data_IF_870011536756
#
_entry.id   IF_870011536756
#
_cell.length_a   1.000
_cell.length_b   1.000
_cell.length_c   1.000
_cell.angle_alpha   90.00
_cell.angle_beta   90.00
_cell.angle_gamma   90.00
#
_symmetry.space_group_name_H-M   'P 1'
#
loop_
_entity.id
_entity.type
_entity.pdbx_description
1 polymer ?
#
# COMPACT_ATOMS: atom_id res chain seq x y z
N UNK A 1 -7.00 -10.37 -6.47
CA UNK A 1 -6.70 -9.64 -5.20
C UNK A 1 -7.14 -9.86 -3.84
N UNK A 2 -6.33 -10.39 -2.52
CA UNK A 2 -7.51 -10.61 -1.45
C UNK A 2 -6.90 -9.63 -0.48
N UNK A 3 -7.38 -9.22 0.29
CA UNK A 3 -6.87 -7.59 1.31
C UNK A 3 -5.86 -8.56 2.78
N UNK A 4 -6.45 -9.94 2.57
CA UNK A 4 -4.29 -9.78 3.76
C UNK A 4 -3.45 -10.52 3.08
N UNK A 5 -3.26 -10.96 1.51
CA UNK A 5 -2.50 -11.25 1.11
C UNK A 5 -1.86 -9.68 0.72
N UNK A 6 -2.30 -8.44 0.22
CA UNK A 6 -1.95 -7.07 0.29
C UNK A 6 -1.53 -6.71 1.68
N UNK A 7 -2.28 -6.64 2.60
CA UNK A 7 -1.50 -6.46 4.01
C UNK A 7 -0.27 -6.69 4.07
N UNK A 8 0.21 -8.24 3.79
CA UNK A 8 1.06 -9.05 3.71
C UNK A 8 2.29 -8.30 2.85
N UNK A 9 1.79 -8.25 1.80
CA UNK A 9 2.74 -7.48 1.10
C UNK A 9 3.56 -5.99 1.35
N UNK A 10 2.24 -5.43 1.63
CA UNK A 10 2.64 -4.16 1.76
C UNK A 10 3.53 -4.08 3.32
N UNK A 11 3.48 -4.54 4.48
CA UNK A 11 4.34 -4.76 5.20
C UNK A 11 5.40 -5.30 5.17
N UNK A 12 5.33 -6.47 4.00
CA UNK A 12 6.72 -6.58 3.06
C UNK A 12 7.90 -5.31 2.66
N UNK A 13 6.78 -4.21 1.96
CA UNK A 13 7.32 -3.51 0.77
C UNK A 13 7.99 -2.24 1.91
N UNK A 14 7.63 -2.17 3.55
CA UNK A 14 8.18 -1.10 3.98
C UNK A 14 9.09 -1.71 4.71
N UNK A 15 10.41 -1.51 5.30
CA UNK A 15 11.26 -1.19 6.08
C UNK A 15 10.90 -1.41 7.36
N UNK A 16 10.97 -2.18 8.63
CA UNK A 16 11.01 -2.70 9.83
C UNK A 16 9.41 -1.68 10.65
N UNK A 17 8.35 -2.42 9.56
CA UNK A 17 6.71 -2.77 9.48
C UNK A 17 7.20 -4.27 10.40
N UNK A 18 6.26 -4.53 11.49
CA UNK A 18 6.40 -5.65 12.35
C UNK A 18 5.02 -6.11 11.38
N UNK A 19 4.91 -7.82 10.96
CA UNK A 19 4.46 -8.28 10.46
C UNK A 19 2.90 -8.59 11.19
N UNK A 20 1.71 -8.24 10.62
CA UNK A 20 0.27 -8.33 11.45
C UNK A 20 0.31 -7.11 12.32
N UNK A 21 1.19 -6.28 11.90
CA UNK A 21 0.68 -4.68 12.57
C UNK A 21 0.25 -4.26 11.90
N UNK A 22 0.22 -4.32 10.65
CA UNK A 22 -0.44 -3.41 9.91
C UNK A 22 -2.38 -3.83 9.59
N UNK A 23 -3.61 -3.42 10.15
CA UNK A 23 -4.21 -3.60 9.53
C UNK A 23 -5.16 -2.72 8.27
N UNK A 24 -6.35 -3.24 7.91
CA UNK A 24 -6.73 -2.34 6.44
C UNK A 24 -7.18 -0.71 7.12
N UNK A 25 -7.42 -0.58 8.27
CA UNK A 25 -8.38 0.58 8.89
C UNK A 25 -7.04 1.48 9.18
N UNK A 26 -5.80 1.01 8.93
CA UNK A 26 -5.15 1.73 9.49
C UNK A 26 -4.14 2.71 8.62
N UNK A 27 -4.17 3.69 9.27
CA UNK A 27 -3.80 5.32 8.71
C UNK A 27 -2.03 4.84 8.29
N UNK A 28 -1.15 4.55 7.37
CA UNK A 28 -0.34 3.82 7.30
C UNK A 28 0.96 5.44 6.80
N UNK A 29 0.24 6.53 6.42
CA UNK A 29 1.05 7.60 6.17
C UNK A 29 1.16 7.85 7.82
N UNK A 30 0.48 8.48 8.86
CA UNK A 30 0.83 9.06 10.13
C UNK A 30 0.90 8.26 11.17
N UNK A 31 0.90 6.45 11.28
CA UNK A 31 0.76 5.82 12.20
C UNK A 31 2.56 4.84 11.49
N UNK A 32 2.97 4.80 11.14
CA UNK A 32 4.08 4.20 10.43
C UNK A 32 5.58 5.27 10.32
N UNK A 33 5.84 5.45 11.36
CA UNK A 33 7.32 5.80 11.32
C UNK A 33 8.09 6.10 10.11
N UNK A 34 7.91 5.28 9.34
CA UNK A 34 9.06 5.13 8.43
C UNK A 34 8.33 5.07 6.99
N UNK A 35 7.44 5.54 7.03
CA UNK A 35 6.73 5.80 5.61
C UNK A 35 7.40 6.95 5.13
N UNK A 36 8.67 6.76 4.52
CA UNK A 36 8.98 7.60 3.31
C UNK A 36 8.59 7.39 2.22
N UNK A 37 9.37 8.58 1.36
CA UNK A 37 9.16 8.47 -0.13
C UNK A 37 9.89 7.07 -1.21
N UNK A 38 10.56 6.77 -0.13
CA UNK A 38 11.42 5.30 -0.27
C UNK A 38 9.94 3.94 -0.37
N UNK A 39 9.31 4.40 1.22
CA UNK A 39 8.67 3.35 0.98
C UNK A 39 7.28 3.32 0.10
N UNK A 40 7.17 4.69 -0.26
CA UNK A 40 6.06 4.96 -1.05
C UNK A 40 6.27 4.39 -2.53
N UNK A 41 7.37 4.51 -2.70
CA UNK A 41 8.51 4.13 -4.49
C UNK A 41 8.38 2.66 -4.03
N UNK A 42 8.60 1.96 -3.10
CA UNK A 42 8.65 0.05 -3.00
C UNK A 42 7.82 -0.03 -3.16
N UNK A 43 6.19 0.84 -2.74
CA UNK A 43 5.01 0.33 -2.53
C UNK A 43 4.02 0.12 -4.28
N UNK A 44 4.54 1.62 -4.84
CA UNK A 44 4.30 1.20 -5.85
C UNK A 44 4.67 0.61 -6.99
N UNK A 45 6.17 0.53 -6.73
CA UNK A 45 7.39 -0.54 -7.65
C UNK A 45 6.23 -2.06 -7.37
N UNK A 46 5.87 -2.20 -5.93
CA UNK A 46 5.60 -3.57 -5.74
C UNK A 46 3.67 -3.82 -6.36
N UNK A 47 3.06 -2.59 -6.90
CA UNK A 47 1.61 -2.35 -7.15
C UNK A 47 1.67 -3.10 -8.47
N UNK A 48 2.85 -2.50 -8.94
CA UNK A 48 2.96 -2.58 -10.46
C UNK A 48 3.09 -3.83 -10.80
N UNK A 49 4.39 -4.17 -10.37
CA UNK A 49 4.45 -5.42 -10.29
C UNK A 49 3.91 -6.95 -10.49
N UNK A 50 3.22 -6.40 -8.78
CA UNK A 50 2.12 -8.18 -8.82
C UNK A 50 0.60 -7.30 -9.16
N UNK A 51 0.32 -6.57 -9.71
CA UNK A 51 -1.15 -6.43 -10.16
C UNK A 51 -1.35 -5.63 -11.18
N UNK A 52 -0.08 -5.43 -11.96
CA UNK A 52 0.16 -4.54 -13.38
C UNK A 52 -0.84 -2.85 -13.28
N UNK A 53 -0.73 -2.76 -11.99
CA UNK A 53 -1.70 -1.09 -11.38
C UNK A 53 -0.19 -0.26 -11.40
N UNK A 54 -0.44 0.82 -12.11
CA UNK A 54 0.02 1.79 -12.01
C UNK A 54 -0.19 3.03 -11.14
N UNK A 55 0.22 3.21 -9.98
CA UNK A 55 -0.74 4.71 -9.07
C UNK A 55 0.70 5.55 -8.97
N UNK A 56 -0.25 6.65 -9.30
CA UNK A 56 0.96 7.65 -9.10
C UNK A 56 0.91 8.24 -8.15
N UNK A 57 2.48 9.23 -7.40
CA UNK A 57 2.95 9.36 -5.74
C UNK A 57 1.01 10.22 -5.54
N UNK A 58 0.64 11.18 -5.96
CA UNK A 58 -0.26 11.64 -5.72
C UNK A 58 -1.28 11.07 -4.97
N UNK A 59 -1.90 9.78 -6.44
CA UNK A 59 -3.08 9.07 -5.91
C UNK A 59 -2.83 8.34 -4.34
N UNK A 60 -1.40 7.68 -4.01
CA UNK A 60 -0.91 6.99 -2.77
C UNK A 60 -0.92 7.96 -2.05
N UNK A 61 -0.69 9.58 -1.86
CA UNK A 61 -0.99 10.29 -0.72
C UNK A 61 -2.19 10.61 -0.53
N UNK A 62 -3.02 10.61 -1.62
CA UNK A 62 -4.44 10.78 -1.23
C UNK A 62 -4.82 9.56 -0.73
N UNK A 63 -4.77 8.48 -0.57
CA UNK A 63 -4.83 7.50 0.09
C UNK A 63 -4.36 7.09 1.91
N UNK A 64 -5.07 7.63 2.56
CA UNK A 64 -4.39 7.46 4.00
C UNK A 64 -4.60 6.23 4.58
N UNK A 65 -5.48 5.15 4.37
CA UNK A 65 -5.86 3.76 4.77
C UNK A 65 -5.53 3.14 3.91
N UNK A 66 -4.82 1.77 4.38
CA UNK A 66 -4.66 0.66 3.85
C UNK A 66 -5.81 0.13 2.69
N UNK A 67 -6.64 0.23 3.23
CA UNK A 67 -7.98 -0.03 2.76
C UNK A 67 -8.34 0.87 1.47
N UNK A 68 -8.18 2.19 1.49
CA UNK A 68 -8.30 2.97 0.29
C UNK A 68 -7.46 2.91 -0.55
N UNK A 69 -6.17 2.37 -0.77
CA UNK A 69 -5.08 2.01 -1.34
C UNK A 69 -5.69 0.64 -2.10
N UNK A 70 -6.27 -0.43 -1.17
CA UNK A 70 -6.53 -1.51 -1.78
C UNK A 70 -7.31 -1.35 -2.50
N UNK A 71 -8.56 -0.81 -2.54
CA UNK A 71 -10.01 -0.47 -3.07
C UNK A 71 -9.47 0.70 -4.43
N UNK A 72 -8.80 1.41 -4.51
CA UNK A 72 -7.94 2.26 -5.31
C UNK A 72 -7.35 1.40 -6.28
N UNK A 73 -6.57 0.34 -6.06
CA UNK A 73 -5.85 -0.79 -7.10
C UNK A 73 -7.04 -1.47 -7.66
N UNK A 74 -7.91 -1.86 -6.71
CA UNK A 74 -8.61 -2.92 -7.34
C UNK A 74 -9.87 -1.92 -8.31
N UNK A 75 -9.78 -0.43 -8.15
CA UNK A 75 -10.93 -0.07 -9.16
C UNK A 75 -10.04 0.32 -10.46
N UNK A 76 -8.83 0.45 -10.46
CA UNK A 76 -7.67 0.58 -11.30
C UNK A 76 -7.46 -0.69 -12.18
N UNK A 77 -7.47 -1.81 -11.49
CA UNK A 77 -7.09 -3.61 -12.38
C UNK A 77 -8.59 -3.91 -13.01
N UNK A 78 -9.65 -3.43 -12.24
CA UNK A 78 -11.04 -3.73 -13.01
C UNK A 78 -11.13 -3.31 -14.25
N UNK A 79 -10.33 -2.48 -15.09
CA UNK A 79 -11.08 -1.52 -15.85
C UNK A 79 -10.28 -1.93 -16.91
#
# INVERSE_FOLDING_TARGET
MELNDFLRKFEYAIEDVEPNSVDADLDFQNNLEQWDSLAAMTLLAMIDNEYDVVLTGEELISCKTVNELFELIKSKSNK
#
